data_IF_896621817791
#
_entry.id   IF_896621817791
#
_cell.length_a   1.000
_cell.length_b   1.000
_cell.length_c   1.000
_cell.angle_alpha   90.00
_cell.angle_beta   90.00
_cell.angle_gamma   90.00
#
_symmetry.space_group_name_H-M   'P 1'
#
loop_
_entity.id
_entity.type
_entity.pdbx_description
1 polymer ?
#
# COMPACT_ATOMS: atom_id res chain seq x y z
N UNK A 1 2.89 3.03 6.45
CA UNK A 1 2.60 1.66 5.22
C UNK A 1 1.94 2.34 4.17
N UNK A 2 2.20 3.10 3.05
CA UNK A 2 1.85 4.02 1.72
C UNK A 2 1.66 2.64 0.63
N UNK A 3 0.68 2.40 0.27
CA UNK A 3 0.26 1.47 -1.15
C UNK A 3 0.10 2.83 -2.64
N UNK A 4 0.91 2.75 -3.09
CA UNK A 4 0.64 3.40 -4.28
C UNK A 4 0.32 3.39 -5.56
N UNK A 5 -0.86 3.73 -6.46
CA UNK A 5 -1.50 2.89 -7.65
C UNK A 5 -1.10 3.32 -8.58
N UNK A 6 -0.23 3.15 -9.42
CA UNK A 6 -0.18 3.73 -10.72
C UNK A 6 -0.86 3.28 -11.76
N UNK A 7 -1.34 4.47 -11.98
CA UNK A 7 -2.53 4.12 -13.54
C UNK A 7 -2.34 4.74 -14.78
N UNK A 8 -2.57 4.07 -15.96
CA UNK A 8 -2.51 4.65 -17.09
C UNK A 8 -3.53 5.52 -17.76
N UNK A 9 -4.91 5.72 -17.47
CA UNK A 9 -5.98 6.39 -17.82
C UNK A 9 -6.47 6.99 -16.32
N UNK A 10 -6.96 8.40 -17.09
CA UNK A 10 -7.57 9.13 -16.03
C UNK A 10 -9.13 8.55 -16.12
N UNK A 11 -9.70 7.48 -16.02
CA UNK A 11 -10.80 7.17 -15.52
C UNK A 11 -10.89 7.11 -13.83
N UNK A 12 -12.32 7.52 -13.40
CA UNK A 12 -11.97 7.50 -11.98
C UNK A 12 -12.41 5.75 -11.24
N UNK A 13 -11.71 6.11 -10.37
CA UNK A 13 -11.09 4.88 -9.46
C UNK A 13 -11.06 5.26 -7.80
N UNK A 14 -11.91 4.12 -7.03
CA UNK A 14 -11.78 4.79 -5.51
C UNK A 14 -10.61 4.02 -5.30
N UNK A 15 -10.30 4.90 -4.22
CA UNK A 15 -8.33 4.60 -3.53
C UNK A 15 -8.62 3.23 -2.38
N UNK A 16 -10.03 2.86 -1.92
CA UNK A 16 -10.89 1.63 -1.13
C UNK A 16 -10.77 0.14 -1.67
N UNK A 17 -10.87 0.03 -3.12
CA UNK A 17 -10.39 -0.62 -4.35
C UNK A 17 -9.51 -1.97 -3.88
N UNK A 18 -8.22 -1.67 -3.46
CA UNK A 18 -7.06 -1.45 -3.30
C UNK A 18 -6.84 -1.68 -1.96
N UNK A 19 -7.73 -1.55 -1.13
CA UNK A 19 -7.70 -1.95 0.57
C UNK A 19 -7.35 -3.55 0.65
N UNK A 20 -8.22 -4.27 0.78
CA UNK A 20 -8.06 -5.43 0.15
C UNK A 20 -5.90 -6.17 0.13
N UNK A 21 -5.93 -5.76 -0.62
CA UNK A 21 -4.60 -6.08 -1.13
C UNK A 21 -3.71 -5.03 -0.38
N UNK A 22 -3.93 -3.89 0.25
CA UNK A 22 -3.17 -3.09 1.38
C UNK A 22 -3.09 -4.06 2.35
N UNK A 23 -4.22 -4.88 2.84
CA UNK A 23 -4.38 -5.65 3.74
C UNK A 23 -3.65 -6.94 3.96
N UNK A 24 -3.53 -7.72 2.52
CA UNK A 24 -2.92 -8.99 1.93
C UNK A 24 -1.29 -8.56 2.12
N UNK A 25 -1.21 -7.70 1.66
CA UNK A 25 -0.07 -6.99 1.48
C UNK A 25 0.99 -6.73 3.54
N UNK A 26 0.10 -6.20 4.38
CA UNK A 26 -0.03 -6.27 5.49
C UNK A 26 1.09 -7.49 6.24
N UNK A 27 -0.37 -8.66 5.99
CA UNK A 27 -0.28 -10.01 6.92
C UNK A 27 0.89 -10.61 6.18
N UNK A 28 1.28 -10.12 4.76
CA UNK A 28 2.65 -10.80 4.25
C UNK A 28 3.92 -10.32 5.08
N UNK A 29 3.98 -9.14 5.45
CA UNK A 29 4.68 -8.87 6.55
C UNK A 29 5.08 -9.33 7.56
N UNK A 30 4.05 -9.59 8.31
CA UNK A 30 4.08 -10.52 9.71
C UNK A 30 4.11 -11.88 9.13
N UNK A 31 4.17 -12.44 8.56
CA UNK A 31 4.41 -13.89 7.61
C UNK A 31 5.84 -13.88 7.54
N UNK A 32 6.34 -12.85 6.63
CA UNK A 32 8.25 -13.15 6.50
C UNK A 32 8.53 -12.45 7.61
N UNK A 33 8.37 -11.97 8.94
CA UNK A 33 8.92 -11.90 10.04
C UNK A 33 9.68 -10.32 9.86
N UNK A 34 8.88 -9.40 8.75
CA UNK A 34 9.35 -7.86 9.24
C UNK A 34 9.23 -7.23 10.64
N UNK A 35 8.14 -7.78 10.55
CA UNK A 35 6.97 -7.08 11.96
C UNK A 35 6.07 -8.04 12.74
N UNK A 36 6.07 -7.79 14.07
CA UNK A 36 5.41 -8.83 15.16
C UNK A 36 4.26 -8.96 14.47
N UNK A 37 3.46 -7.85 14.56
CA UNK A 37 1.89 -8.21 14.53
C UNK A 37 1.62 -7.01 13.16
N UNK A 38 0.23 -6.90 12.70
CA UNK A 38 -0.12 -5.73 11.79
C UNK A 38 -0.63 -4.41 12.91
N UNK A 39 -0.70 -4.37 14.43
CA UNK A 39 -1.55 -3.64 14.98
C UNK A 39 -1.43 -2.41 14.46
N UNK A 40 -2.41 -1.69 15.06
CA UNK A 40 -1.65 -0.07 14.82
C UNK A 40 -0.63 0.85 15.10
N UNK A 41 -0.21 -0.03 16.62
CA UNK A 41 0.46 0.48 17.11
C UNK A 41 2.24 0.30 16.41
N UNK A 42 1.91 -1.11 15.86
CA UNK A 42 3.46 -1.25 14.95
C UNK A 42 3.08 -1.01 13.57
N UNK A 43 2.16 -0.89 12.65
CA UNK A 43 2.07 -0.63 11.61
C UNK A 43 0.77 -0.19 11.67
N UNK A 44 1.21 1.68 10.97
CA UNK A 44 0.35 2.75 10.79
C UNK A 44 0.19 1.89 9.18
N UNK A 45 -1.56 1.98 8.92
CA UNK A 45 -1.52 1.55 7.56
C UNK A 45 -2.83 2.72 6.78
N UNK A 46 -1.78 3.28 5.67
CA UNK A 46 -2.87 4.92 5.67
C UNK A 46 -3.31 4.38 4.37
N UNK A 47 -4.19 5.34 3.86
CA UNK A 47 -5.33 5.04 2.56
C UNK A 47 -4.34 5.14 1.49
N UNK A 48 -4.66 4.16 0.21
CA UNK A 48 -3.56 4.24 -0.59
C UNK A 48 -3.99 5.33 -1.50
N UNK A 49 -2.91 5.76 -2.39
CA UNK A 49 -2.95 6.50 -2.99
C UNK A 49 -2.71 5.98 -4.80
N UNK A 50 -4.21 6.91 -5.41
CA UNK A 50 -4.15 6.42 -6.93
C UNK A 50 -2.79 7.82 -7.29
N UNK A 51 -2.25 7.13 -8.23
CA UNK A 51 -1.27 8.14 -9.13
C UNK A 51 -1.31 7.90 -10.04
N UNK A 52 -1.58 8.69 -11.53
CA UNK A 52 -1.66 9.12 -12.58
C UNK A 52 -0.26 8.97 -13.54
N UNK A 53 0.51 8.41 -14.20
CA UNK A 53 1.67 7.78 -14.90
C UNK A 53 1.37 7.31 -15.93
N UNK A 54 0.81 7.79 -17.89
CA UNK A 54 0.41 7.09 -18.50
C UNK A 54 1.62 6.46 -19.22
N UNK A 55 3.25 7.32 -19.46
CA UNK A 55 4.31 6.67 -19.96
C UNK A 55 4.89 5.35 -19.21
N UNK A 56 3.97 4.67 -18.03
CA UNK A 56 4.69 3.79 -17.19
C UNK A 56 3.60 2.44 -16.99
N UNK A 57 3.90 1.21 -16.99
CA UNK A 57 3.00 0.15 -16.67
C UNK A 57 2.68 0.05 -15.48
N UNK A 58 1.06 0.06 -15.36
CA UNK A 58 0.52 0.32 -14.27
C UNK A 58 1.00 -1.15 -13.22
N UNK A 59 0.81 -0.51 -11.76
CA UNK A 59 1.27 -1.70 -10.96
C UNK A 59 0.77 -1.16 -9.72
N UNK A 60 1.08 -1.65 -8.59
CA UNK A 60 0.99 -1.61 -7.03
C UNK A 60 2.44 -1.44 -6.28
N UNK A 61 2.69 -0.36 -5.59
CA UNK A 61 4.06 -0.14 -4.97
C UNK A 61 3.72 0.41 -3.62
N UNK A 62 4.69 -0.56 -2.42
CA UNK A 62 4.11 -0.42 -1.27
C UNK A 62 5.31 0.07 -0.54
N UNK A 63 5.77 0.66 -0.02
CA UNK A 63 6.44 1.72 0.58
C UNK A 63 6.22 1.41 2.10
N UNK A 64 7.35 1.04 3.03
CA UNK A 64 7.76 0.39 3.93
C UNK A 64 8.61 1.33 4.63
N UNK A 65 8.36 2.20 5.51
CA UNK A 65 8.88 3.09 6.27
C UNK A 65 9.31 2.35 8.01
N UNK A 66 10.33 1.90 8.24
CA UNK A 66 10.52 2.54 10.01
C UNK A 66 10.87 3.40 10.67
N UNK A 67 10.36 4.01 11.85
CA UNK A 67 9.89 4.91 12.22
C UNK A 67 10.78 4.86 13.49
N UNK A 68 11.56 5.30 13.75
CA UNK A 68 12.35 5.15 15.27
C UNK A 68 11.78 6.51 15.89
N UNK A 69 10.99 6.23 17.33
CA UNK A 69 10.71 6.91 18.57
C UNK A 69 11.35 6.88 19.50
#
# INVERSE_FOLDING_TARGET
MTLTWFVRTTTRRDADNVVPTLKALCDGLVDAGVVHDDTPDLMQKLMPVIVYRPGQQSGLQLLVEEVWT
#
